data_IF_760895482171
#
_entry.id   IF_760895482171
#
_cell.length_a   1.000
_cell.length_b   1.000
_cell.length_c   1.000
_cell.angle_alpha   90.00
_cell.angle_beta   90.00
_cell.angle_gamma   90.00
#
_symmetry.space_group_name_H-M   'P 1'
#
loop_
_entity.id
_entity.type
_entity.pdbx_description
1 polymer ?
#
# COMPACT_ATOMS: atom_id res chain seq x y z
N UNK A 1 36.52 13.31 1.34
CA UNK A 1 35.26 12.83 1.76
C UNK A 1 33.93 13.68 1.94
N UNK A 2 32.93 13.17 0.41
CA UNK A 2 32.18 13.72 -0.24
C UNK A 2 30.98 13.85 1.20
N UNK A 3 30.67 14.73 1.81
CA UNK A 3 29.72 14.64 2.61
C UNK A 3 28.48 14.84 1.33
N UNK A 4 27.42 13.61 1.71
CA UNK A 4 26.45 13.61 1.32
C UNK A 4 25.21 14.40 1.24
N UNK A 5 25.30 15.78 0.89
CA UNK A 5 24.18 16.89 1.51
C UNK A 5 22.95 15.99 1.27
N UNK A 6 22.65 15.99 2.94
CA UNK A 6 20.95 15.07 3.05
C UNK A 6 20.05 16.28 1.75
N UNK A 7 19.04 15.61 1.28
CA UNK A 7 18.55 16.67 0.37
C UNK A 7 17.45 17.69 1.03
N UNK A 8 17.17 19.08 1.38
CA UNK A 8 16.80 19.76 2.03
C UNK A 8 15.43 19.48 2.28
N UNK A 9 14.83 18.68 1.20
CA UNK A 9 13.58 18.24 1.46
C UNK A 9 12.95 16.95 1.60
N UNK A 10 12.08 16.16 1.68
CA UNK A 10 11.54 15.21 1.55
C UNK A 10 10.59 14.68 0.58
N UNK A 11 9.96 13.48 -0.07
CA UNK A 11 8.95 13.53 -0.95
C UNK A 11 8.57 12.29 -0.51
N UNK A 12 7.32 12.35 -1.07
CA UNK A 12 6.05 11.07 -1.33
C UNK A 12 6.11 10.07 -2.44
N UNK A 13 6.25 9.20 -2.61
CA UNK A 13 5.86 8.50 -3.31
C UNK A 13 4.74 7.30 -3.33
N UNK A 14 3.83 7.21 -4.40
CA UNK A 14 2.84 5.79 -4.29
C UNK A 14 3.21 4.63 -4.98
N UNK A 15 2.74 3.84 -4.65
CA UNK A 15 2.81 2.59 -5.40
C UNK A 15 1.27 1.96 -5.24
N UNK A 16 0.85 1.88 -6.27
CA UNK A 16 -0.82 1.61 -6.49
C UNK A 16 -0.98 0.62 -7.42
N UNK A 17 -2.10 0.16 -7.44
CA UNK A 17 -2.75 -1.00 -7.82
C UNK A 17 -3.33 -1.68 -7.76
N UNK A 18 -4.50 -2.88 -8.62
CA UNK A 18 -5.44 -3.93 -7.94
C UNK A 18 -4.45 -4.50 -7.02
N UNK A 19 -4.90 -5.78 -6.19
CA UNK A 19 -4.50 -7.01 -5.62
C UNK A 19 -3.53 -7.83 -7.10
N UNK A 20 -2.62 -8.49 -6.37
CA UNK A 20 -1.82 -9.20 -7.17
C UNK A 20 -1.08 -8.53 -8.26
N UNK A 21 -1.32 -7.08 -8.19
CA UNK A 21 -0.28 -6.15 -8.93
C UNK A 21 1.26 -6.29 -8.73
N UNK A 22 1.53 -6.72 -7.74
CA UNK A 22 3.30 -6.68 -7.31
C UNK A 22 3.77 -5.35 -6.17
N UNK A 23 2.75 -4.76 -5.91
CA UNK A 23 2.81 -3.56 -4.75
C UNK A 23 3.66 -3.63 -3.69
N UNK A 24 3.54 -4.81 -2.82
CA UNK A 24 4.24 -5.09 -1.55
C UNK A 24 6.17 -5.57 -1.79
N UNK A 25 5.53 -6.37 -3.39
CA UNK A 25 7.12 -6.57 -4.02
C UNK A 25 8.22 -5.24 -4.36
N UNK A 26 7.00 -4.16 -4.74
CA UNK A 26 8.07 -3.30 -5.66
C UNK A 26 7.99 -2.25 -4.10
N UNK A 27 7.72 -2.20 -3.11
CA UNK A 27 7.76 -1.57 -1.68
C UNK A 27 9.30 -2.13 -1.11
N UNK A 28 8.75 -3.41 -1.21
CA UNK A 28 10.03 -4.53 -0.61
C UNK A 28 11.53 -4.41 -1.38
N UNK A 29 11.56 -4.12 -2.48
CA UNK A 29 12.07 -3.77 -3.84
C UNK A 29 12.86 -2.45 -3.35
N UNK A 30 12.51 -1.24 -3.33
CA UNK A 30 13.01 0.31 -3.17
C UNK A 30 13.34 0.21 -1.38
N UNK A 31 12.72 -0.91 -0.62
CA UNK A 31 13.08 -0.85 0.93
C UNK A 31 15.02 -1.47 1.00
N UNK A 32 14.62 -2.50 0.36
CA UNK A 32 16.16 -3.15 0.19
C UNK A 32 17.37 -2.15 -0.31
N UNK A 33 16.60 -1.54 -1.71
CA UNK A 33 17.51 -0.94 -2.35
C UNK A 33 18.64 0.28 -0.94
N UNK A 34 16.91 1.06 -0.24
CA UNK A 34 17.42 2.49 0.95
C UNK A 34 18.38 1.09 1.80
N UNK A 35 18.16 -0.05 2.25
CA UNK A 35 19.23 -0.35 3.31
C UNK A 35 20.67 -0.93 2.39
N UNK A 36 20.90 -1.50 1.23
CA UNK A 36 21.91 -1.44 0.73
C UNK A 36 22.86 -0.18 0.49
N UNK A 37 21.88 1.26 0.41
CA UNK A 37 22.40 2.16 0.81
C UNK A 37 22.86 3.12 1.82
N UNK A 38 22.39 1.89 3.06
CA UNK A 38 22.65 1.93 3.99
C UNK A 38 21.94 3.15 5.28
N UNK A 39 20.88 3.86 4.38
CA UNK A 39 20.10 4.68 5.23
C UNK A 39 19.05 4.37 6.04
N UNK A 40 18.78 5.01 7.14
CA UNK A 40 17.53 4.67 8.30
C UNK A 40 16.41 4.38 7.59
N UNK A 41 16.11 3.01 7.75
CA UNK A 41 14.19 2.66 7.35
C UNK A 41 13.32 2.34 8.64
N UNK A 42 12.23 2.81 8.26
CA UNK A 42 11.38 2.20 9.41
C UNK A 42 9.87 2.33 8.31
N UNK A 43 9.27 0.79 8.64
CA UNK A 43 7.93 0.30 7.20
C UNK A 43 6.91 0.25 8.73
N UNK A 44 5.63 0.65 8.15
CA UNK A 44 4.25 0.79 9.05
C UNK A 44 3.86 -0.27 8.23
N UNK A 45 2.91 -0.62 8.77
CA UNK A 45 1.57 -1.17 8.46
C UNK A 45 -0.18 -1.17 9.04
N UNK A 46 -0.74 -0.91 8.91
CA UNK A 46 -2.49 -1.04 10.16
C UNK A 46 -2.32 -2.51 10.56
N UNK A 47 -2.88 -2.44 11.64
CA UNK A 47 -3.48 -3.93 12.32
C UNK A 47 -5.14 -3.57 11.64
N UNK A 48 -5.10 -4.78 10.84
CA UNK A 48 -6.30 -4.98 10.48
C UNK A 48 -7.26 -5.68 11.07
N UNK A 49 -6.87 -6.91 11.74
CA UNK A 49 -7.16 -7.84 12.65
C UNK A 49 -6.40 -8.17 13.85
N UNK A 50 -6.37 -8.13 15.30
CA UNK A 50 -5.61 -8.64 16.01
C UNK A 50 -5.37 -10.20 16.02
N UNK A 51 -5.98 -11.06 15.26
CA UNK A 51 -5.76 -11.87 15.15
C UNK A 51 -4.85 -12.97 14.25
N UNK A 52 -3.74 -11.99 13.69
CA UNK A 52 -2.90 -11.93 12.87
C UNK A 52 -1.88 -10.86 13.12
N UNK A 53 -1.34 -10.91 13.98
CA UNK A 53 -0.17 -9.74 14.00
C UNK A 53 0.95 -10.63 13.55
N UNK A 54 1.44 -10.07 12.20
CA UNK A 54 2.59 -10.36 11.79
C UNK A 54 3.40 -9.64 11.39
N UNK A 55 4.68 -9.29 12.24
CA UNK A 55 5.33 -8.15 11.88
C UNK A 55 6.38 -7.87 10.64
N UNK A 56 6.03 -8.54 9.96
CA UNK A 56 6.55 -8.36 8.98
C UNK A 56 5.51 -8.20 7.51
N UNK A 57 6.18 -7.40 6.34
CA UNK A 57 5.75 -7.50 5.38
C UNK A 57 5.87 -8.58 4.32
N UNK A 58 5.07 -9.68 4.23
CA UNK A 58 4.55 -10.68 2.76
C UNK A 58 4.68 -10.25 1.56
N UNK A 59 5.47 -10.80 0.94
CA UNK A 59 4.76 -10.40 -0.80
C UNK A 59 4.13 -11.87 -1.17
N UNK A 60 3.55 -12.26 -2.17
CA UNK A 60 3.50 -13.28 -2.92
C UNK A 60 4.62 -14.19 -2.87
N UNK A 61 5.43 -13.58 -3.58
CA UNK A 61 6.76 -14.36 -3.42
C UNK A 61 7.66 -14.81 -2.27
N UNK A 62 7.15 -14.53 -1.15
CA UNK A 62 7.77 -14.95 0.42
C UNK A 62 9.11 -13.61 0.35
N UNK A 63 9.07 -12.62 0.00
CA UNK A 63 9.77 -11.95 0.32
C UNK A 63 9.21 -11.19 1.45
N UNK A 64 10.37 -10.95 2.61
CA UNK A 64 9.84 -10.21 3.80
C UNK A 64 10.51 -9.36 4.32
N UNK A 65 10.00 -8.19 4.71
CA UNK A 65 11.04 -6.85 5.58
C UNK A 65 10.33 -6.76 6.90
N UNK A 66 10.84 -6.75 7.65
CA UNK A 66 10.44 -6.13 9.54
C UNK A 66 9.71 -4.69 9.18
N UNK A 67 8.32 -5.10 9.75
CA UNK A 67 7.45 -3.83 9.70
C UNK A 67 6.81 -3.73 11.41
N UNK A 68 6.62 -2.08 11.78
CA UNK A 68 5.65 -2.09 13.00
C UNK A 68 4.61 -1.97 12.26
N UNK A 69 3.61 -2.58 13.24
CA UNK A 69 2.08 -2.48 13.28
C UNK A 69 1.56 -1.24 13.57
N UNK A 70 0.96 -0.47 13.36
CA UNK A 70 0.08 0.63 14.06
C UNK A 70 -1.14 0.77 13.80
N UNK A 71 -1.69 1.85 14.67
CA UNK A 71 -3.71 1.46 14.41
C UNK A 71 -3.81 2.80 13.59
N UNK A 72 -3.15 4.63 13.92
CA UNK A 72 -3.44 5.47 13.53
C UNK A 72 -2.30 6.20 12.56
N UNK A 73 -2.59 6.40 11.23
CA UNK A 73 -1.81 7.46 10.82
C UNK A 73 -0.91 8.53 12.05
N UNK A 74 -1.44 8.78 13.00
CA UNK A 74 -0.63 9.47 13.95
C UNK A 74 0.46 8.79 14.85
N UNK A 75 -0.01 7.47 14.74
CA UNK A 75 1.02 6.56 15.75
C UNK A 75 2.22 6.44 14.62
N UNK A 76 2.58 6.27 13.83
CA UNK A 76 3.47 6.56 12.34
C UNK A 76 4.51 7.56 12.39
N UNK A 77 3.54 8.83 12.97
CA UNK A 77 4.43 10.09 12.93
C UNK A 77 4.91 10.14 14.50
N UNK A 78 4.43 9.64 15.29
CA UNK A 78 4.98 9.02 16.68
C UNK A 78 6.33 8.39 16.87
N UNK A 79 6.05 6.98 15.99
CA UNK A 79 6.86 6.28 16.18
C UNK A 79 8.32 6.04 15.51
N UNK A 80 8.32 7.50 14.34
CA UNK A 80 9.15 7.35 13.49
C UNK A 80 10.72 8.26 14.06
N UNK A 81 11.31 8.05 14.16
CA UNK A 81 12.96 8.49 14.89
C UNK A 81 13.07 9.71 14.08
N UNK A 82 14.27 10.28 14.54
CA UNK A 82 14.64 11.36 13.87
C UNK A 82 15.47 11.40 13.18
N UNK A 83 16.57 10.34 13.22
CA UNK A 83 17.40 9.63 12.68
C UNK A 83 17.22 9.02 11.04
N UNK A 84 15.81 8.63 11.90
CA UNK A 84 15.07 8.10 9.92
C UNK A 84 15.17 8.65 8.99
N UNK A 85 15.49 8.32 7.64
CA UNK A 85 15.63 8.58 6.31
C UNK A 85 14.64 8.62 5.39
N UNK A 86 13.79 6.81 5.53
CA UNK A 86 13.08 6.23 4.60
C UNK A 86 11.65 6.08 5.51
N UNK A 87 10.64 6.41 5.04
CA UNK A 87 9.44 5.37 5.80
C UNK A 87 8.57 4.88 4.93
N UNK A 88 8.62 3.86 4.79
CA UNK A 88 7.78 3.11 4.09
C UNK A 88 6.54 2.69 5.07
N UNK A 89 5.39 2.84 4.45
CA UNK A 89 3.98 2.33 4.17
C UNK A 89 3.23 1.25 3.86
N UNK A 90 2.69 0.45 4.47
CA UNK A 90 2.02 -0.95 3.53
C UNK A 90 0.32 -0.91 3.99
N UNK A 91 -0.36 -1.34 2.92
CA UNK A 91 -1.88 -1.08 2.57
C UNK A 91 -2.00 0.38 3.40
N UNK A 92 -1.96 0.80 2.86
CA UNK A 92 -2.34 2.47 2.68
C UNK A 92 -4.09 2.73 2.89
N UNK A 93 -4.52 2.16 1.91
CA UNK A 93 -5.91 2.13 2.44
C UNK A 93 -7.01 1.51 3.43
N UNK A 94 -6.01 0.92 4.74
CA UNK A 94 -6.57 0.62 5.05
C UNK A 94 -6.14 1.93 6.65
N UNK A 95 -5.62 2.97 6.66
CA UNK A 95 -5.26 3.79 7.48
C UNK A 95 -6.82 4.78 7.51
N UNK A 96 -6.39 5.79 8.53
CA UNK A 96 -7.32 6.68 8.63
C UNK A 96 -7.29 8.03 7.64
N UNK A 97 -8.65 8.73 7.09
CA UNK A 97 -8.19 10.05 6.40
C UNK A 97 -6.89 11.07 6.57
N UNK A 98 -6.47 10.96 7.67
CA UNK A 98 -5.38 11.77 7.97
C UNK A 98 -4.29 11.16 7.72
N UNK A 99 -4.19 9.93 6.71
CA UNK A 99 -2.80 9.45 6.08
C UNK A 99 -2.03 10.63 5.32
N UNK A 100 -2.48 11.47 4.55
CA UNK A 100 -1.89 12.22 3.47
C UNK A 100 -1.50 13.12 4.54
N UNK A 101 -2.00 13.66 5.22
CA UNK A 101 -1.30 15.06 6.04
C UNK A 101 -0.31 14.35 6.81
N UNK A 102 -0.37 13.14 7.30
CA UNK A 102 1.07 12.36 8.36
C UNK A 102 2.67 12.22 7.22
N UNK A 103 1.40 11.82 5.98
CA UNK A 103 3.03 11.65 4.29
C UNK A 103 3.47 13.30 4.43
N UNK A 104 2.70 14.17 4.24
CA UNK A 104 3.08 15.83 4.34
C UNK A 104 4.05 16.17 5.32
N UNK A 105 3.94 15.68 6.59
CA UNK A 105 4.41 16.36 7.93
C UNK A 105 5.70 15.41 7.72
N UNK A 106 5.92 14.26 7.48
CA UNK A 106 7.19 13.21 7.27
C UNK A 106 7.74 13.74 6.26
N UNK A 107 7.62 14.20 4.76
CA UNK A 107 8.04 15.09 3.75
C UNK A 107 8.77 16.06 4.49
N UNK A 108 7.92 17.03 4.80
CA UNK A 108 8.73 18.59 5.51
C UNK A 108 9.27 17.84 6.58
N UNK A 109 9.45 16.84 7.06
CA UNK A 109 10.37 16.76 8.12
C UNK A 109 12.25 16.13 7.42
N UNK A 110 11.90 15.86 5.56
CA UNK A 110 13.08 15.72 5.12
C UNK A 110 13.12 14.46 4.87
N UNK A 111 12.05 13.64 5.03
CA UNK A 111 11.60 12.32 4.89
C UNK A 111 11.45 11.58 3.68
N UNK A 112 11.91 10.80 3.01
CA UNK A 112 11.38 9.63 1.76
C UNK A 112 10.10 8.70 2.51
N UNK A 113 9.08 9.40 1.79
CA UNK A 113 7.65 8.51 2.34
C UNK A 113 7.50 8.08 1.26
N UNK A 114 7.40 6.16 1.48
CA UNK A 114 7.26 5.19 0.46
C UNK A 114 5.71 5.18 0.38
N UNK A 115 4.63 4.96 0.34
CA UNK A 115 3.08 4.32 0.17
C UNK A 115 3.28 3.31 -0.52
N UNK A 116 2.58 2.43 -0.73
CA UNK A 116 1.88 1.12 -1.18
C UNK A 116 0.28 1.14 -0.61
N UNK A 117 -0.73 0.55 -2.00
CA UNK A 117 -1.78 0.32 -1.63
C UNK A 117 -2.77 0.49 -2.67
N UNK A 118 -4.21 -0.39 -2.35
CA UNK A 118 -5.04 -0.51 -3.46
C UNK A 118 -5.96 1.06 -3.71
N UNK A 119 -5.84 1.30 -4.87
CA UNK A 119 -6.69 2.22 -5.37
C UNK A 119 -7.95 2.31 -5.38
N UNK A 120 -8.81 0.99 -5.67
CA UNK A 120 -9.24 0.91 -5.85
C UNK A 120 -10.42 -0.13 -4.92
N UNK A 121 -11.37 -0.25 -4.52
CA UNK A 121 -12.03 -1.31 -4.53
C UNK A 121 -12.14 -2.64 -4.88
N UNK A 122 -13.33 -3.27 -4.29
CA UNK A 122 -13.72 -4.77 -5.14
C UNK A 122 -15.04 -4.45 -5.98
N UNK A 123 -15.53 -3.08 -5.71
CA UNK A 123 -16.59 -2.73 -6.38
C UNK A 123 -16.15 -1.74 -7.69
N UNK A 124 -14.63 -1.60 -8.11
CA UNK A 124 -13.98 -0.69 -8.87
C UNK A 124 -14.31 0.82 -8.30
N UNK A 125 -14.47 1.49 -7.17
CA UNK A 125 -14.26 2.61 -6.56
C UNK A 125 -13.41 3.05 -6.05
N UNK A 126 -12.88 4.42 -6.17
CA UNK A 126 -11.69 5.16 -5.45
C UNK A 126 -11.28 4.27 -3.60
N UNK A 127 -10.37 3.79 -3.64
CA UNK A 127 -10.12 3.28 -2.05
C UNK A 127 -9.50 4.34 -1.37
N UNK A 128 -10.16 5.25 -0.30
CA UNK A 128 -9.66 6.07 0.18
C UNK A 128 -8.62 5.64 1.43
N UNK A 129 -7.33 6.70 2.05
CA UNK A 129 -7.15 7.99 1.76
C UNK A 129 -6.44 7.78 0.36
N UNK A 130 -6.30 7.01 -0.48
CA UNK A 130 -5.13 6.56 -1.51
C UNK A 130 -5.88 7.30 -2.57
N UNK A 131 -6.45 8.18 -3.28
CA UNK A 131 -6.89 9.16 -4.05
C UNK A 131 -6.21 10.55 -3.65
N UNK A 132 -6.32 10.91 -2.60
CA UNK A 132 -5.70 11.90 -1.56
C UNK A 132 -3.87 11.48 -1.61
N UNK A 133 -3.82 11.38 -1.56
CA UNK A 133 -1.80 10.24 -1.43
C UNK A 133 -1.58 10.29 -3.06
N UNK A 134 -2.00 9.81 -4.10
CA UNK A 134 -1.89 10.22 -5.04
C UNK A 134 -1.97 11.36 -5.61
N UNK A 135 -3.09 12.58 -5.06
CA UNK A 135 -3.00 13.75 -5.63
C UNK A 135 -1.79 14.65 -4.88
N UNK A 136 -1.20 14.29 -3.71
CA UNK A 136 -0.06 14.86 -2.91
C UNK A 136 1.54 14.29 -3.38
N UNK A 137 1.36 13.02 -3.95
CA UNK A 137 2.32 12.62 -4.14
C UNK A 137 3.51 13.07 -5.55
N UNK A 138 4.97 13.23 -5.41
CA UNK A 138 5.41 13.73 -6.43
C UNK A 138 5.91 12.51 -7.51
N UNK A 139 6.23 11.39 -6.78
CA UNK A 139 5.64 9.91 -7.72
C UNK A 139 4.65 9.18 -7.64
N UNK A 140 4.53 8.34 -8.74
CA UNK A 140 3.39 7.80 -8.75
C UNK A 140 3.75 6.61 -9.51
N UNK A 141 3.90 5.05 -9.28
CA UNK A 141 3.82 4.13 -10.18
C UNK A 141 3.02 2.96 -9.62
N UNK A 142 1.91 3.32 -10.79
CA UNK A 142 0.62 2.06 -10.91
C UNK A 142 1.36 1.25 -11.65
N UNK A 143 1.27 0.03 -10.31
CA UNK A 143 1.62 -1.99 -11.25
C UNK A 143 0.24 -2.18 -11.69
N UNK A 144 0.16 -2.83 -12.70
CA UNK A 144 -1.20 -3.93 -12.75
C UNK A 144 -0.83 -5.13 -12.82
N UNK A 145 -1.75 -6.40 -12.79
CA UNK A 145 -2.05 -7.57 -12.73
C UNK A 145 -2.08 -7.78 -13.64
N UNK A 146 -2.17 -9.79 -13.96
CA UNK A 146 -2.84 -10.05 -14.98
C UNK A 146 -3.89 -10.70 -14.72
N UNK A 147 -4.90 -10.57 -15.47
CA UNK A 147 -6.08 -10.75 -16.05
C UNK A 147 -6.05 -12.12 -15.72
N UNK A 148 -6.98 -12.58 -15.08
CA UNK A 148 -7.66 -14.29 -14.69
C UNK A 148 -8.14 -14.56 -15.95
N UNK A 149 -8.68 -13.94 -15.98
CA UNK A 149 -9.72 -14.37 -17.72
C UNK A 149 -9.58 -14.48 -19.31
N UNK A 150 -8.79 -12.94 -19.20
CA UNK A 150 -7.92 -13.01 -20.53
C UNK A 150 -6.47 -12.86 -21.08
N UNK A 151 -5.91 -12.86 -19.82
CA UNK A 151 -4.27 -12.28 -19.47
C UNK A 151 -4.41 -11.08 -19.93
N UNK A 152 -4.66 -10.27 -20.06
CA UNK A 152 -4.55 -8.51 -20.39
C UNK A 152 -3.91 -7.75 -19.06
N UNK A 153 -3.69 -6.65 -19.28
CA UNK A 153 -2.95 -6.16 -18.28
C UNK A 153 -4.27 -5.77 -17.55
N UNK A 154 -4.46 -5.83 -15.57
CA UNK A 154 -5.49 -5.65 -15.03
C UNK A 154 -5.42 -5.24 -13.92
N UNK A 155 -6.02 -4.17 -13.36
CA UNK A 155 -5.68 -3.11 -12.84
C UNK A 155 -7.39 -3.17 -11.93
N UNK A 156 -8.32 -4.06 -11.77
CA UNK A 156 -9.30 -4.08 -10.48
C UNK A 156 -9.12 -5.53 -10.22
N UNK A 157 -9.89 -5.27 -8.90
CA UNK A 157 -9.86 -6.64 -7.56
C UNK A 157 -10.91 -7.19 -7.78
N UNK A 158 -11.38 -8.19 -8.53
CA UNK A 158 -12.80 -8.86 -8.44
C UNK A 158 -12.97 -10.08 -7.14
N UNK A 159 -14.34 -9.84 -6.71
CA UNK A 159 -14.65 -10.09 -6.18
C UNK A 159 -15.11 -11.34 -6.00
N UNK A 160 -14.97 -12.62 -5.74
CA UNK A 160 -15.95 -14.15 -6.79
C UNK A 160 -16.79 -14.42 -5.34
N UNK A 161 -17.18 -14.02 -4.08
CA UNK A 161 -17.70 -14.34 -3.11
C UNK A 161 -18.52 -13.65 -2.50
N UNK A 162 -19.35 -13.42 -2.40
CA UNK A 162 -20.84 -12.58 -1.90
C UNK A 162 -20.82 -12.32 -0.06
N UNK A 163 -20.13 -11.42 -0.12
CA UNK A 163 -20.50 -10.57 1.50
C UNK A 163 -20.72 -9.29 1.03
N UNK A 164 -21.52 -8.92 2.66
CA UNK A 164 -21.76 -7.55 2.79
C UNK A 164 -20.25 -6.94 3.55
N UNK A 165 -19.66 -7.17 3.80
CA UNK A 165 -18.13 -6.80 4.20
C UNK A 165 -17.49 -6.10 3.22
N UNK A 166 -17.24 -5.07 3.56
CA UNK A 166 -16.18 -3.94 2.80
C UNK A 166 -14.78 -4.81 2.37
N UNK A 167 -14.55 -5.12 3.67
CA UNK A 167 -13.14 -5.71 3.43
C UNK A 167 -13.19 -7.58 3.84
N UNK A 168 -12.68 -8.20 3.14
CA UNK A 168 -12.25 -9.47 3.37
C UNK A 168 -10.75 -9.70 3.58
N UNK A 169 -10.71 -10.32 4.21
CA UNK A 169 -9.46 -10.65 4.90
C UNK A 169 -8.68 -12.18 3.66
N UNK A 170 -7.59 -11.89 3.05
CA UNK A 170 -8.12 -12.90 1.93
C UNK A 170 -7.71 -14.50 2.67
N UNK A 171 -8.48 -15.37 1.99
CA UNK A 171 -8.13 -16.26 1.62
C UNK A 171 -8.01 -16.54 0.21
N UNK A 172 -7.41 -17.80 0.12
CA UNK A 172 -6.88 -17.96 -1.57
C UNK A 172 -8.45 -17.92 -2.43
N UNK A 173 -8.89 -17.56 -3.55
CA UNK A 173 -10.07 -18.36 -4.29
C UNK A 173 -10.84 -17.04 -4.10
N UNK A 174 -10.48 -16.00 -2.76
CA UNK A 174 -11.58 -14.79 -2.64
C UNK A 174 -12.15 -13.34 -3.62
N UNK A 175 -10.53 -13.13 -3.93
CA UNK A 175 -10.09 -12.03 -5.02
C UNK A 175 -9.92 -12.93 -5.76
N UNK A 176 -9.60 -12.15 -7.18
CA UNK A 176 -8.88 -12.56 -8.62
C UNK A 176 -8.49 -11.46 -9.24
N UNK A 177 -7.35 -10.86 -9.68
CA UNK A 177 -7.13 -9.73 -11.14
C UNK A 177 -8.00 -9.77 -12.19
N UNK A 178 -8.92 -8.30 -12.55
CA UNK A 178 -9.14 -8.02 -14.07
C UNK A 178 -8.97 -7.32 -14.34
N UNK A 179 -8.61 -7.23 -15.81
CA UNK A 179 -9.14 -5.76 -16.71
C UNK A 179 -10.23 -5.38 -16.80
N UNK A 180 -9.80 -4.21 -17.11
CA UNK A 180 -11.89 -3.63 -17.49
C UNK A 180 -12.67 -4.24 -17.95
N UNK A 181 -12.58 -5.00 -19.20
CA UNK A 181 -13.18 -5.97 -19.96
C UNK A 181 -14.00 -6.95 -19.17
N UNK A 182 -13.26 -7.51 -18.32
CA UNK A 182 -13.48 -8.82 -17.82
C UNK A 182 -13.62 -8.82 -16.20
N UNK A 183 -14.03 -7.39 -15.78
CA UNK A 183 -14.52 -6.87 -14.57
C UNK A 183 -15.88 -6.55 -14.17
N UNK A 184 -16.76 -7.33 -13.41
CA UNK A 184 -17.89 -7.26 -12.84
C UNK A 184 -18.28 -7.47 -11.79
N UNK A 185 -18.57 -6.10 -11.40
CA UNK A 185 -18.98 -5.58 -9.91
C UNK A 185 -20.04 -6.43 -9.24
N UNK A 186 -20.92 -6.60 -9.92
CA UNK A 186 -22.38 -7.26 -9.88
C UNK A 186 -22.28 -8.82 -9.19
N UNK A 187 -21.20 -9.55 -9.57
CA UNK A 187 -20.93 -10.93 -8.60
C UNK A 187 -20.47 -10.49 -7.09
N UNK A 188 -19.97 -9.72 -7.21
CA UNK A 188 -19.98 -9.51 -5.41
C UNK A 188 -21.01 -8.92 -4.94
N UNK A 189 -22.61 -8.09 -5.72
CA UNK A 189 -23.07 -7.96 -4.66
C UNK A 189 -23.92 -8.93 -4.08
N UNK A 190 -24.66 -8.75 -2.63
CA UNK A 190 -25.63 -9.56 -1.90
C UNK A 190 -27.35 -9.46 -2.84
N UNK A 191 -27.90 -10.23 -2.88
CA UNK A 191 -28.94 -9.69 -3.41
C UNK A 191 -29.53 -9.33 -2.31
N UNK A 192 -30.17 -7.94 -2.84
CA UNK A 192 -31.28 -6.86 -1.76
C UNK A 192 -32.57 -8.26 -1.47
N UNK A 193 -32.73 -9.09 -0.64
CA UNK A 193 -33.64 -9.74 -0.42
C UNK A 193 -34.74 -9.07 0.32
#
# INVERSE_FOLDING_TARGET
MDVRQKPEHGWIEVITGSMFSGKSEELIRRIRRVQIARQKVQVFKPVIDDRFSNDHIVSHSDMRIASTNVRTSDDIIRAVEDDTEVVGIDEGQFFDANLPAACNTLADRGKRVIVAGLDQDYLGRPFEPMPQLLAIAEYITKTLAICMVCGDPANHTQRLVQSGERVLVGASGTYEARCRHCFDPTLAAVEKS
#
